data_IF_993708202714
#
_entry.id   IF_993708202714
#
_cell.length_a   1.000
_cell.length_b   1.000
_cell.length_c   1.000
_cell.angle_alpha   90.00
_cell.angle_beta   90.00
_cell.angle_gamma   90.00
#
_symmetry.space_group_name_H-M   'P 1'
#
loop_
_entity.id
_entity.type
_entity.pdbx_description
1 polymer ?
#
# COMPACT_ATOMS: atom_id res chain seq x y z
N UNK A 1 13.52 3.52 25.06
CA UNK A 1 14.53 5.67 25.14
C UNK A 1 13.89 6.21 24.62
N UNK A 2 13.66 7.42 25.20
CA UNK A 2 12.84 8.64 24.98
C UNK A 2 13.60 8.36 22.61
N UNK A 3 12.83 8.91 22.19
CA UNK A 3 13.28 9.05 20.99
C UNK A 3 13.88 10.68 20.45
N UNK A 4 14.74 10.45 19.46
CA UNK A 4 15.68 11.35 18.93
C UNK A 4 14.98 12.65 19.31
N UNK A 5 13.64 12.68 18.57
CA UNK A 5 12.99 14.26 18.75
C UNK A 5 12.23 14.01 20.04
N UNK A 6 12.06 13.58 21.16
CA UNK A 6 11.16 14.01 22.30
C UNK A 6 11.29 15.12 22.93
N UNK A 7 12.15 16.11 21.96
CA UNK A 7 11.82 17.98 22.54
C UNK A 7 11.01 18.20 21.42
N UNK A 8 11.16 17.94 20.77
CA UNK A 8 10.26 18.97 19.11
C UNK A 8 8.73 18.79 19.71
N UNK A 9 8.34 20.31 19.15
CA UNK A 9 6.87 20.39 20.03
C UNK A 9 5.96 19.46 18.28
N UNK A 10 4.64 19.12 18.83
CA UNK A 10 4.10 18.13 17.81
C UNK A 10 4.01 19.18 16.28
N UNK A 11 3.57 20.23 16.76
CA UNK A 11 3.61 21.19 15.76
C UNK A 11 4.66 21.42 14.37
N UNK A 12 6.07 20.84 14.77
CA UNK A 12 7.24 20.62 14.25
C UNK A 12 7.08 19.31 13.42
N UNK A 13 6.48 18.25 13.70
CA UNK A 13 6.15 17.25 12.56
C UNK A 13 4.89 17.59 11.92
N UNK A 14 3.87 18.08 12.11
CA UNK A 14 2.69 18.60 11.56
C UNK A 14 3.38 19.72 10.26
N UNK A 15 4.08 20.72 10.46
CA UNK A 15 5.11 21.33 9.52
C UNK A 15 5.90 20.46 8.58
N UNK A 16 6.66 19.45 8.84
CA UNK A 16 7.77 18.63 8.39
C UNK A 16 6.72 18.00 7.30
N UNK A 17 5.50 17.24 7.59
CA UNK A 17 4.44 16.41 6.64
C UNK A 17 3.90 17.38 5.70
N UNK A 18 3.67 18.47 6.38
CA UNK A 18 3.15 19.44 5.39
C UNK A 18 4.01 20.35 4.27
N UNK A 19 5.40 20.30 4.92
CA UNK A 19 6.64 20.57 4.16
C UNK A 19 6.98 19.46 2.96
N UNK A 20 6.42 18.24 3.12
CA UNK A 20 6.83 16.99 2.32
C UNK A 20 5.72 17.16 1.12
N UNK A 21 4.66 17.22 1.92
CA UNK A 21 3.12 16.97 1.20
C UNK A 21 3.16 18.19 0.03
N UNK A 22 3.91 19.02 0.28
CA UNK A 22 4.13 20.71 -0.81
C UNK A 22 5.00 20.27 -1.75
N UNK A 23 6.21 20.09 -1.43
CA UNK A 23 7.54 19.05 -2.19
C UNK A 23 6.58 18.05 -3.29
N UNK A 24 5.91 16.67 -2.55
CA UNK A 24 5.05 15.96 -3.65
C UNK A 24 4.17 16.81 -4.37
N UNK A 25 3.26 17.54 -4.34
CA UNK A 25 2.48 18.15 -5.20
C UNK A 25 3.39 19.19 -6.14
N UNK A 26 4.29 19.57 -5.55
CA UNK A 26 5.05 20.75 -6.21
C UNK A 26 5.65 19.83 -7.59
N UNK A 27 6.59 18.71 -7.00
CA UNK A 27 7.02 17.79 -7.64
C UNK A 27 6.36 16.96 -8.96
N UNK A 28 5.11 16.27 -8.74
CA UNK A 28 3.80 16.00 -9.65
C UNK A 28 3.65 17.01 -10.92
N UNK A 29 3.28 18.60 -10.00
CA UNK A 29 3.18 19.39 -10.88
C UNK A 29 4.44 19.50 -12.38
N UNK A 30 5.00 19.23 -11.42
CA UNK A 30 6.78 19.49 -12.87
C UNK A 30 6.98 18.08 -13.40
N UNK A 31 6.47 17.03 -13.27
CA UNK A 31 6.06 15.89 -13.77
C UNK A 31 5.45 15.68 -15.31
N UNK A 32 4.63 16.87 -14.84
CA UNK A 32 3.87 16.71 -16.78
C UNK A 32 4.38 17.12 -17.80
N UNK A 33 5.40 18.08 -17.38
CA UNK A 33 6.11 18.38 -18.68
C UNK A 33 8.01 18.11 -18.44
N UNK A 34 7.89 17.80 -19.94
CA UNK A 34 9.66 16.49 -20.21
C UNK A 34 10.85 17.84 -19.83
N UNK A 35 10.69 18.94 -19.55
CA UNK A 35 11.78 19.96 -19.49
C UNK A 35 11.60 19.97 -18.27
N UNK A 36 11.06 19.81 -17.05
CA UNK A 36 10.80 20.06 -15.80
C UNK A 36 10.58 18.82 -15.13
N UNK A 37 10.44 17.97 -15.44
CA UNK A 37 10.50 16.10 -14.77
C UNK A 37 11.44 15.95 -14.16
N UNK A 38 12.89 16.12 -14.73
CA UNK A 38 14.22 15.64 -13.85
C UNK A 38 13.81 16.88 -12.43
N UNK A 39 13.41 17.97 -12.62
CA UNK A 39 13.70 18.64 -11.60
C UNK A 39 12.30 18.09 -10.43
N UNK A 40 11.11 17.90 -10.78
CA UNK A 40 10.12 17.10 -10.56
C UNK A 40 10.18 15.90 -9.27
N UNK A 41 10.94 15.41 -9.99
CA UNK A 41 11.69 14.03 -9.75
C UNK A 41 12.34 14.14 -8.11
N UNK A 42 13.31 15.35 -8.52
CA UNK A 42 14.38 15.60 -6.99
C UNK A 42 12.56 16.12 -6.04
N UNK A 43 12.18 16.90 -6.31
CA UNK A 43 11.10 17.59 -5.44
C UNK A 43 10.75 16.42 -4.81
N UNK A 44 9.98 15.41 -5.73
CA UNK A 44 9.41 14.28 -4.98
C UNK A 44 10.32 13.23 -4.15
N UNK A 45 11.44 13.20 -4.50
CA UNK A 45 12.63 12.62 -3.68
C UNK A 45 12.85 13.49 -2.42
N UNK A 46 13.24 14.56 -2.29
CA UNK A 46 13.56 15.38 -1.38
C UNK A 46 11.87 15.58 -0.40
N UNK A 47 10.97 15.57 -0.57
CA UNK A 47 9.38 15.06 -0.27
C UNK A 47 10.00 13.56 0.48
N UNK A 48 9.90 12.87 0.26
CA UNK A 48 9.88 11.35 0.34
C UNK A 48 11.49 11.22 1.32
N UNK A 49 12.36 11.89 1.35
CA UNK A 49 13.49 12.07 2.72
C UNK A 49 13.02 12.74 3.62
N UNK A 50 11.98 13.88 3.48
CA UNK A 50 11.90 15.04 4.67
C UNK A 50 10.58 13.69 5.08
N UNK A 51 9.67 12.95 4.42
CA UNK A 51 8.86 12.49 5.54
C UNK A 51 9.17 11.33 5.94
N UNK A 52 10.14 10.14 5.48
CA UNK A 52 10.79 8.94 6.10
C UNK A 52 11.35 9.39 7.49
N UNK A 53 12.24 10.85 6.81
CA UNK A 53 13.57 11.20 7.86
C UNK A 53 12.54 11.28 9.27
N UNK A 54 11.47 12.21 8.82
CA UNK A 54 10.50 12.61 10.27
C UNK A 54 10.12 11.04 11.26
N UNK A 55 9.24 10.74 10.03
CA UNK A 55 8.73 9.49 10.48
C UNK A 55 9.56 8.59 11.51
N UNK A 56 10.74 8.56 11.24
CA UNK A 56 11.85 7.54 11.26
C UNK A 56 12.23 8.14 13.16
N UNK A 57 12.56 9.98 12.96
CA UNK A 57 13.11 10.09 14.16
C UNK A 57 12.18 10.24 15.01
N UNK A 58 10.63 10.45 14.90
CA UNK A 58 9.73 10.81 15.87
C UNK A 58 8.81 9.36 16.56
N UNK A 59 8.47 8.74 15.44
CA UNK A 59 8.05 7.61 16.20
C UNK A 59 8.84 6.80 16.40
N UNK A 60 8.40 5.76 17.53
CA UNK A 60 9.26 4.53 17.93
C UNK A 60 8.95 3.54 17.57
N UNK A 61 9.24 3.77 16.27
CA UNK A 61 8.81 2.51 15.54
C UNK A 61 9.89 1.55 15.07
N UNK A 62 9.63 0.22 15.67
CA UNK A 62 10.11 -0.80 15.63
C UNK A 62 11.79 -0.91 16.12
N UNK A 63 12.52 -1.92 16.39
CA UNK A 63 14.17 -1.88 17.06
C UNK A 63 14.76 -1.38 15.48
N UNK A 64 15.47 -0.23 15.74
CA UNK A 64 15.86 0.18 15.15
C UNK A 64 16.73 -0.77 13.94
N UNK A 65 17.45 -1.95 14.78
CA UNK A 65 18.02 -3.12 13.65
C UNK A 65 16.69 -3.47 12.20
N UNK A 66 15.92 -3.69 12.65
CA UNK A 66 14.77 -4.37 11.68
C UNK A 66 14.60 -2.71 10.87
N UNK A 67 14.38 -1.62 11.07
CA UNK A 67 14.23 -0.38 10.58
C UNK A 67 15.60 -0.40 9.66
N UNK A 68 16.69 -0.30 10.02
CA UNK A 68 17.65 -0.26 9.36
C UNK A 68 18.02 -1.41 8.13
N UNK A 69 17.74 -2.33 8.92
CA UNK A 69 17.89 -3.85 8.11
C UNK A 69 16.76 -3.49 6.64
N UNK A 70 15.10 -3.06 6.64
CA UNK A 70 14.63 -3.42 5.56
C UNK A 70 15.20 -1.79 4.92
N UNK A 71 15.27 -0.67 5.36
CA UNK A 71 16.27 0.45 4.45
C UNK A 71 17.10 0.03 3.75
N UNK A 72 18.23 -0.93 3.97
CA UNK A 72 19.19 -1.34 3.41
C UNK A 72 18.54 -1.94 2.66
N UNK A 73 18.54 -3.07 2.41
CA UNK A 73 17.57 -4.44 1.90
C UNK A 73 17.20 -3.33 0.67
N UNK A 74 15.96 -2.63 1.12
CA UNK A 74 15.37 -1.88 -0.22
C UNK A 74 16.32 -1.22 -0.79
N UNK A 75 17.19 -0.31 -0.55
CA UNK A 75 17.49 0.74 -1.05
C UNK A 75 18.94 -0.67 -2.17
N UNK A 76 19.39 -1.48 -1.61
CA UNK A 76 20.47 -2.31 -2.10
C UNK A 76 19.52 -2.77 -3.83
N UNK A 77 18.38 -3.37 -3.26
CA UNK A 77 17.41 -3.90 -4.61
C UNK A 77 17.05 -2.65 -5.54
N UNK A 78 16.91 -1.37 -5.19
CA UNK A 78 15.92 -0.69 -5.79
C UNK A 78 17.25 0.20 -6.33
N UNK A 79 18.64 0.43 -5.86
CA UNK A 79 19.78 0.99 -6.80
C UNK A 79 20.44 0.04 -7.88
N UNK A 80 20.23 -1.13 -7.51
CA UNK A 80 20.27 -2.14 -7.96
C UNK A 80 19.18 -2.64 -9.76
N UNK A 81 18.22 -2.37 -9.32
CA UNK A 81 17.02 -2.14 -10.25
C UNK A 81 17.27 -1.26 -11.20
N UNK A 82 16.85 0.35 -10.15
CA UNK A 82 17.19 1.54 -10.88
C UNK A 82 18.41 1.84 -11.57
N UNK A 83 19.82 0.79 -12.04
CA UNK A 83 20.80 0.75 -12.76
C UNK A 83 20.48 0.01 -13.95
N UNK A 84 19.62 -1.45 -13.72
CA UNK A 84 20.07 -2.51 -14.73
C UNK A 84 19.14 -2.73 -15.42
N UNK A 85 17.50 -1.74 -14.84
CA UNK A 85 16.74 -2.32 -16.38
C UNK A 85 16.91 -1.27 -16.98
N UNK A 86 16.62 -1.41 -18.31
CA UNK A 86 16.54 -0.58 -19.31
C UNK A 86 15.41 0.14 -19.56
N UNK A 87 15.25 1.11 -20.31
CA UNK A 87 14.28 2.23 -20.23
C UNK A 87 13.07 1.71 -21.08
N UNK A 88 13.09 0.29 -22.20
CA UNK A 88 11.66 0.15 -22.30
C UNK A 88 11.02 -0.92 -21.16
N UNK A 89 11.76 -1.14 -20.60
CA UNK A 89 11.17 -1.97 -19.32
C UNK A 89 10.75 -1.33 -18.05
N UNK A 90 10.91 0.20 -18.28
CA UNK A 90 10.34 0.65 -17.38
C UNK A 90 8.84 0.36 -16.81
N UNK A 91 7.78 0.15 -17.89
CA UNK A 91 6.65 -0.17 -17.31
C UNK A 91 6.67 -1.08 -16.40
N UNK A 92 7.38 -2.19 -16.55
CA UNK A 92 7.30 -3.10 -15.81
C UNK A 92 7.75 -3.23 -14.38
N UNK A 93 8.91 -2.38 -14.60
CA UNK A 93 9.53 -1.74 -13.16
C UNK A 93 8.09 -0.98 -12.28
N UNK A 94 8.00 -0.21 -13.15
CA UNK A 94 6.55 0.50 -12.00
C UNK A 94 5.86 -0.19 -11.55
N UNK A 95 5.24 -1.26 -12.61
CA UNK A 95 3.98 -2.25 -11.82
C UNK A 95 4.39 -2.77 -10.72
N UNK A 96 5.40 -3.17 -10.94
CA UNK A 96 6.15 -4.34 -9.54
C UNK A 96 6.15 -2.74 -8.34
N UNK A 97 6.95 -2.26 -8.66
CA UNK A 97 7.30 -1.24 -7.54
C UNK A 97 5.66 -0.64 -6.83
N UNK A 98 4.74 -0.59 -7.43
CA UNK A 98 3.63 -0.51 -7.42
C UNK A 98 2.64 -1.30 -6.67
N UNK A 99 3.07 -2.30 -7.08
CA UNK A 99 2.35 -3.84 -6.23
C UNK A 99 3.28 -3.97 -4.68
N UNK A 100 4.41 -3.82 -4.67
CA UNK A 100 4.78 -3.74 -3.50
C UNK A 100 4.34 -2.34 -2.41
N UNK A 101 4.00 -1.30 -3.13
CA UNK A 101 3.34 0.07 -2.53
C UNK A 101 1.87 -0.62 -1.72
N UNK A 102 1.13 -0.97 -2.22
CA UNK A 102 0.11 -1.78 -2.14
C UNK A 102 0.28 -3.10 -1.37
N UNK A 103 0.96 -3.89 -1.47
CA UNK A 103 1.26 -5.27 -0.31
C UNK A 103 2.00 -4.54 0.65
N UNK A 104 2.79 -3.15 1.00
CA UNK A 104 3.34 -2.87 1.81
C UNK A 104 2.15 -2.12 2.81
N UNK A 105 1.26 -1.15 2.38
CA UNK A 105 0.13 -0.72 2.85
C UNK A 105 -1.11 -1.59 3.48
N UNK A 106 -0.90 -2.79 2.81
CA UNK A 106 -1.79 -4.18 3.74
C UNK A 106 -1.32 -4.70 4.84
N UNK A 107 0.13 -5.07 4.76
CA UNK A 107 0.85 -5.54 5.80
C UNK A 107 0.86 -4.50 7.00
N UNK A 108 0.89 -3.34 6.91
CA UNK A 108 1.12 -1.99 8.02
C UNK A 108 -0.21 -1.92 8.83
N UNK A 109 -1.40 -1.52 7.66
CA UNK A 109 -2.68 -1.88 8.23
C UNK A 109 -3.26 -2.75 9.30
N UNK A 110 -2.02 -4.43 8.85
CA UNK A 110 -2.45 -5.34 9.22
C UNK A 110 -2.19 -5.82 10.29
N UNK A 111 -0.50 -5.07 10.56
CA UNK A 111 0.17 -4.92 12.00
C UNK A 111 -0.11 -4.03 13.08
N UNK A 112 -0.62 -2.97 12.74
CA UNK A 112 -1.54 -2.23 13.45
C UNK A 112 -2.62 -2.54 14.18
N UNK A 113 -3.62 -3.41 13.26
CA UNK A 113 -4.65 -4.11 13.71
C UNK A 113 -4.53 -5.25 14.94
N UNK A 114 -3.07 -6.04 14.90
CA UNK A 114 -2.08 -6.49 15.11
C UNK A 114 -2.35 -6.32 17.25
N UNK A 115 -1.66 -5.66 16.93
CA UNK A 115 -1.39 -4.42 18.21
C UNK A 115 -2.26 -3.72 18.83
N UNK A 116 -3.56 -3.23 18.03
CA UNK A 116 -4.47 -2.59 18.12
C UNK A 116 -5.33 -3.81 18.89
N UNK A 117 -5.68 -4.90 18.53
CA UNK A 117 -6.28 -6.05 19.38
C UNK A 117 -5.12 -7.11 20.11
N UNK A 118 -4.44 -6.66 20.30
CA UNK A 118 -3.54 -7.20 21.16
C UNK A 118 -3.78 -7.12 22.62
N UNK A 119 -3.34 -7.79 23.79
CA UNK A 119 -3.41 -8.63 25.06
C UNK A 119 -3.92 -7.31 25.59
N UNK A 120 -3.23 -6.00 25.51
CA UNK A 120 -3.40 -4.51 26.30
C UNK A 120 -3.88 -3.86 24.97
N UNK A 121 -4.63 -4.31 23.77
CA UNK A 121 -5.37 -3.33 23.10
C UNK A 121 -7.09 -3.13 23.65
N UNK A 122 -7.57 -2.15 23.24
CA UNK A 122 -9.07 -1.41 23.46
C UNK A 122 -10.19 -2.80 23.24
N UNK A 123 -11.28 -3.17 24.10
CA UNK A 123 -12.09 -4.42 23.78
C UNK A 123 -12.84 -3.47 22.44
N UNK A 124 -12.96 -2.61 22.10
CA UNK A 124 -13.75 -1.86 21.09
C UNK A 124 -12.43 -1.09 19.89
N UNK A 125 -12.28 -1.38 19.12
CA UNK A 125 -11.47 -0.53 18.52
C UNK A 125 -12.38 0.87 17.77
N UNK A 126 -11.58 1.53 17.48
CA UNK A 126 -12.06 3.00 16.89
C UNK A 126 -12.62 2.77 15.54
N UNK A 127 -13.89 3.18 15.05
CA UNK A 127 -14.61 2.66 13.70
C UNK A 127 -13.67 3.10 12.61
N UNK A 128 -12.52 4.40 12.53
CA UNK A 128 -12.30 4.91 11.72
C UNK A 128 -10.73 4.13 11.27
N UNK A 129 -10.26 3.75 12.74
CA UNK A 129 -9.01 2.74 12.16
C UNK A 129 -9.94 1.64 11.61
N UNK A 130 -10.52 0.75 11.94
CA UNK A 130 -10.98 -0.61 11.59
C UNK A 130 -11.18 -0.51 9.90
N UNK A 131 -12.20 0.92 9.27
CA UNK A 131 -12.59 1.52 8.51
C UNK A 131 -11.82 1.67 7.31
N UNK A 132 -10.40 2.16 7.80
CA UNK A 132 -9.16 2.92 7.24
C UNK A 132 -8.47 1.86 6.59
N UNK A 133 -7.93 0.28 7.92
CA UNK A 133 -7.41 -0.65 7.48
C UNK A 133 -7.94 -1.62 6.70
N UNK A 134 -9.60 -1.87 6.77
CA UNK A 134 -10.22 -2.26 5.92
C UNK A 134 -9.96 -1.78 4.46
N UNK A 135 -10.05 -0.65 3.99
CA UNK A 135 -10.05 -0.10 2.75
C UNK A 135 -8.34 0.09 2.09
N UNK A 136 -7.77 -0.01 3.26
CA UNK A 136 -6.60 -0.59 2.85
C UNK A 136 -5.62 -2.04 2.57
N UNK A 137 -6.32 -2.96 3.08
CA UNK A 137 -6.60 -4.48 2.92
C UNK A 137 -6.89 -4.58 1.58
N UNK A 138 -7.99 -4.16 1.40
CA UNK A 138 -8.81 -4.42 0.05
C UNK A 138 -8.14 -3.77 -1.18
N UNK A 139 -7.49 -1.97 -1.18
CA UNK A 139 -7.08 -1.71 -2.33
C UNK A 139 -5.69 -2.61 -2.50
N UNK A 140 -5.31 -2.17 -1.07
CA UNK A 140 -4.09 -2.76 -1.11
C UNK A 140 -3.51 -4.19 -1.67
N UNK A 141 -4.51 -5.22 -1.89
CA UNK A 141 -4.31 -6.67 -1.88
C UNK A 141 -4.75 -6.45 -3.10
N UNK A 142 -5.52 -5.74 -3.59
CA UNK A 142 -5.97 -5.96 -5.11
C UNK A 142 -4.73 -5.11 -5.96
N UNK A 143 -4.32 -4.50 -5.71
CA UNK A 143 -3.06 -3.55 -6.18
C UNK A 143 -1.94 -4.32 -6.43
N UNK A 144 -1.54 -5.30 -5.40
CA UNK A 144 -0.11 -5.63 -5.07
C UNK A 144 -0.43 -6.56 -6.24
N UNK A 145 -1.15 -7.63 -6.24
CA UNK A 145 -1.21 -8.95 -7.24
C UNK A 145 -1.53 -8.65 -8.31
N UNK A 146 -2.63 -7.37 -8.90
CA UNK A 146 -2.79 -6.87 -10.06
C UNK A 146 -2.17 -6.13 -10.51
N UNK A 147 -1.12 -5.83 -9.79
CA UNK A 147 0.29 -5.12 -10.26
C UNK A 147 1.54 -6.14 -10.84
N UNK A 148 1.34 -7.20 -10.12
CA UNK A 148 2.14 -8.24 -9.94
C UNK A 148 1.85 -9.00 -11.79
N UNK A 149 0.78 -9.11 -12.14
CA UNK A 149 -0.11 -10.08 -13.11
C UNK A 149 0.09 -9.00 -14.34
N UNK A 150 0.30 -7.52 -14.32
CA UNK A 150 0.30 -6.72 -15.26
C UNK A 150 1.63 -6.22 -15.84
N UNK A 151 2.72 -6.73 -14.17
CA UNK A 151 4.20 -6.76 -15.04
C UNK A 151 4.74 -7.78 -15.57
N UNK A 152 4.25 -9.20 -15.44
CA UNK A 152 4.47 -10.06 -15.78
C UNK A 152 3.99 -10.22 -17.11
N UNK A 153 2.49 -9.72 -17.30
CA UNK A 153 2.00 -9.43 -18.98
C UNK A 153 2.56 -8.74 -19.86
N UNK A 154 3.78 -7.61 -19.33
CA UNK A 154 4.43 -6.92 -19.72
C UNK A 154 5.51 -7.61 -19.83
N UNK A 155 6.05 -8.25 -19.65
CA UNK A 155 7.26 -8.85 -19.58
C UNK A 155 7.43 -10.32 -20.65
N UNK A 156 5.66 -10.58 -20.99
CA UNK A 156 5.75 -11.72 -21.70
C UNK A 156 5.74 -13.19 -20.93
N UNK A 157 5.35 -13.16 -19.39
CA UNK A 157 5.11 -14.44 -18.90
C UNK A 157 4.11 -14.66 -18.61
N UNK A 158 2.87 -13.85 -18.35
CA UNK A 158 1.68 -14.16 -18.68
C UNK A 158 0.62 -14.13 -20.46
N UNK A 159 0.73 -15.16 -20.44
CA UNK A 159 -0.10 -15.01 -21.98
C UNK A 159 -1.71 -14.06 -21.90
N UNK A 160 -1.77 -13.63 -23.00
CA UNK A 160 -2.47 -12.51 -23.12
C UNK A 160 -3.66 -12.59 -24.00
N UNK A 161 -5.27 -12.32 -23.85
CA UNK A 161 -6.24 -12.24 -22.92
C UNK A 161 -6.41 -13.30 -22.31
N UNK A 162 -6.63 -14.11 -21.25
CA UNK A 162 -6.97 -15.29 -20.94
C UNK A 162 -8.87 -14.93 -20.08
N UNK A 163 -9.40 -15.84 -20.29
CA UNK A 163 -11.23 -15.61 -20.46
C UNK A 163 -11.17 -17.01 -19.91
N UNK A 164 -11.92 -16.89 -19.01
CA UNK A 164 -12.70 -18.00 -18.43
C UNK A 164 -14.24 -18.12 -18.25
N UNK A 165 -14.89 -19.32 -18.13
CA UNK A 165 -16.03 -19.00 -17.73
C UNK A 165 -16.37 -18.94 -16.77
N UNK A 166 -17.51 -17.87 -16.36
CA UNK A 166 -18.45 -17.48 -15.20
C UNK A 166 -16.74 -16.37 -14.44
N UNK A 167 -16.10 -15.60 -15.19
CA UNK A 167 -15.26 -14.31 -14.81
C UNK A 167 -15.88 -13.76 -14.16
N UNK A 168 -16.93 -13.14 -14.46
CA UNK A 168 -18.18 -11.98 -13.62
C UNK A 168 -18.50 -12.19 -12.33
N UNK A 169 -19.09 -14.44 -12.23
CA UNK A 169 -19.54 -14.46 -11.33
C UNK A 169 -18.26 -14.87 -10.11
N UNK A 170 -16.91 -15.06 -10.72
CA UNK A 170 -16.13 -15.19 -9.70
C UNK A 170 -15.62 -14.05 -8.62
N UNK A 171 -15.11 -13.06 -10.04
CA UNK A 171 -14.99 -11.57 -9.48
C UNK A 171 -16.18 -10.98 -8.50
N UNK A 172 -17.11 -11.03 -9.01
CA UNK A 172 -17.98 -10.45 -7.90
C UNK A 172 -18.04 -11.26 -6.55
N UNK A 173 -17.90 -13.00 -6.35
CA UNK A 173 -18.12 -13.52 -5.04
C UNK A 173 -16.80 -12.98 -4.64
N UNK A 174 -15.70 -12.78 -4.75
CA UNK A 174 -14.20 -12.80 -4.08
C UNK A 174 -14.68 -11.13 -3.82
N UNK A 175 -15.00 -10.24 -4.63
CA UNK A 175 -15.12 -8.80 -4.07
C UNK A 175 -16.44 -8.47 -3.33
N UNK A 176 -17.35 -9.47 -3.00
CA UNK A 176 -18.70 -10.31 -2.23
C UNK A 176 -18.01 -10.65 -1.02
N UNK A 177 -16.84 -11.26 -0.88
CA UNK A 177 -16.33 -11.79 0.36
C UNK A 177 -15.46 -10.80 0.69
N UNK A 178 -14.91 -9.96 0.27
CA UNK A 178 -14.08 -9.07 0.87
C UNK A 178 -14.99 -8.38 1.19
N UNK A 179 -15.62 -7.08 0.91
CA UNK A 179 -16.84 -6.64 1.30
C UNK A 179 -17.23 -7.31 2.69
N UNK A 180 -18.02 -8.34 2.72
CA UNK A 180 -18.09 -8.98 3.99
C UNK A 180 -17.35 -8.76 4.88
N UNK A 181 -15.91 -9.75 4.89
CA UNK A 181 -15.11 -9.78 5.43
C UNK A 181 -14.82 -8.25 6.10
N UNK A 182 -14.73 -7.38 5.71
CA UNK A 182 -14.15 -5.69 5.67
C UNK A 182 -15.99 -5.37 6.57
N UNK A 183 -16.70 -5.61 6.39
CA UNK A 183 -17.78 -5.27 7.18
C UNK A 183 -17.60 -5.79 8.72
N UNK A 184 -17.59 -6.85 8.19
CA UNK A 184 -17.47 -8.01 9.93
C UNK A 184 -16.28 -7.37 10.90
N UNK A 185 -15.07 -6.80 9.85
CA UNK A 185 -13.70 -5.78 10.93
C UNK A 185 -14.53 -4.36 11.21
N UNK A 186 -15.27 -3.85 10.49
CA UNK A 186 -15.60 -2.69 11.09
C UNK A 186 -16.81 -2.67 11.62
N UNK A 187 -17.68 -3.77 11.64
CA UNK A 187 -18.78 -3.61 12.69
C UNK A 187 -18.48 -4.36 13.94
N UNK A 188 -17.25 -5.09 13.76
CA UNK A 188 -16.88 -5.76 15.21
C UNK A 188 -17.63 -6.18 15.92
N UNK A 189 -18.86 -6.59 14.66
CA UNK A 189 -19.69 -8.20 15.15
C UNK A 189 -19.13 -9.21 15.08
N UNK A 190 -18.60 -9.58 16.10
CA UNK A 190 -17.85 -10.77 16.48
C UNK A 190 -19.08 -12.23 16.23
N UNK A 191 -18.88 -12.85 15.46
CA UNK A 191 -19.70 -14.21 15.69
C UNK A 191 -19.30 -14.28 16.51
N UNK A 192 -20.17 -14.48 17.78
CA UNK A 192 -19.60 -14.62 19.30
C UNK A 192 -19.75 -16.28 19.11
N UNK A 193 -19.13 -17.02 18.54
CA UNK A 193 -19.04 -18.39 18.65
C UNK A 193 -17.61 -18.61 18.51
N UNK A 194 -17.00 -16.96 18.42
CA UNK A 194 -15.24 -17.33 17.96
C UNK A 194 -14.78 -16.46 18.77
N UNK A 195 -14.06 -16.45 20.34
CA UNK A 195 -13.03 -15.46 20.79
C UNK A 195 -12.62 -14.09 19.92
N UNK A 196 -11.96 -13.24 21.15
CA UNK A 196 -11.93 -11.53 21.24
C UNK A 196 -10.37 -11.87 19.90
N UNK A 197 -10.29 -13.51 19.23
CA UNK A 197 -9.42 -13.25 18.27
C UNK A 197 -9.89 -13.47 16.38
N UNK A 198 -11.27 -12.84 16.54
CA UNK A 198 -11.83 -13.40 15.52
C UNK A 198 -11.58 -11.95 14.31
N UNK A 199 -10.84 -10.66 14.59
CA UNK A 199 -10.59 -9.49 14.12
C UNK A 199 -9.65 -9.67 13.13
N UNK A 200 -8.61 -10.16 13.56
CA UNK A 200 -7.36 -9.86 13.05
C UNK A 200 -7.63 -11.05 11.34
N UNK A 201 -8.51 -12.54 12.13
CA UNK A 201 -8.72 -13.29 10.72
C UNK A 201 -9.40 -12.79 9.85
N UNK A 202 -10.59 -11.76 10.04
CA UNK A 202 -11.14 -11.13 9.13
C UNK A 202 -10.78 -10.34 8.23
N UNK A 203 -9.84 -9.58 8.82
CA UNK A 203 -8.49 -8.61 7.64
C UNK A 203 -7.76 -9.72 6.68
N UNK A 204 -7.55 -10.64 7.49
CA UNK A 204 -6.89 -11.54 6.42
C UNK A 204 -7.47 -12.54 5.36
N UNK A 205 -8.81 -12.72 5.95
CA UNK A 205 -9.46 -13.07 4.61
C UNK A 205 -9.84 -12.41 3.86
N UNK A 206 -10.31 -10.80 4.15
CA UNK A 206 -10.43 -9.37 3.29
C UNK A 206 -9.03 -9.17 2.43
N UNK A 207 -7.84 -9.35 2.84
CA UNK A 207 -6.80 -9.23 2.15
C UNK A 207 -6.53 -10.51 1.10
N UNK A 208 -6.86 -11.71 1.56
CA UNK A 208 -6.89 -12.74 0.94
C UNK A 208 -7.88 -12.51 -0.60
N UNK A 209 -9.26 -12.45 0.17
CA UNK A 209 -10.14 -12.61 -1.43
C UNK A 209 -9.61 -11.25 -1.93
N UNK A 210 -9.29 -9.91 -1.51
CA UNK A 210 -8.74 -8.97 -2.64
C UNK A 210 -7.49 -9.03 -3.62
N UNK A 211 -6.58 -9.93 -2.93
CA UNK A 211 -5.22 -10.60 -3.93
C UNK A 211 -5.88 -11.24 -4.98
N UNK A 212 -6.72 -12.84 -4.55
CA UNK A 212 -7.60 -13.10 -5.43
C UNK A 212 -8.13 -12.48 -6.71
N UNK A 213 -9.50 -11.45 -5.97
CA UNK A 213 -9.84 -10.42 -7.38
C UNK A 213 -8.42 -9.74 -7.82
N UNK A 214 -7.31 -8.92 -6.91
CA UNK A 214 -6.93 -8.39 -8.34
C UNK A 214 -6.46 -9.37 -9.02
N UNK A 215 -6.08 -10.62 -8.96
CA UNK A 215 -5.28 -11.48 -10.27
C UNK A 215 -6.70 -11.51 -11.43
N UNK A 216 -7.85 -11.74 -10.91
CA UNK A 216 -8.91 -11.66 -11.95
C UNK A 216 -9.05 -10.97 -12.56
N UNK A 217 -8.88 -9.61 -11.78
CA UNK A 217 -9.47 -8.24 -12.61
C UNK A 217 -8.58 -7.78 -13.95
N UNK A 218 -7.16 -8.38 -13.58
CA UNK A 218 -6.40 -7.86 -14.47
C UNK A 218 -5.69 -9.51 -15.67
N UNK A 219 -6.23 -10.32 -15.28
CA UNK A 219 -5.70 -11.66 -15.64
C UNK A 219 -6.39 -11.22 -17.87
N UNK A 220 -7.40 -10.67 -17.72
CA UNK A 220 -8.73 -10.86 -18.84
C UNK A 220 -8.72 -9.56 -19.71
N UNK A 221 -7.30 -8.85 -19.35
CA UNK A 221 -7.18 -7.64 -19.84
C UNK A 221 -5.94 -7.87 -21.02
N UNK A 222 -5.93 -7.47 -22.04
CA UNK A 222 -4.33 -7.31 -22.99
C UNK A 222 -3.36 -6.72 -22.55
N UNK A 223 -2.03 -7.02 -22.29
CA UNK A 223 -0.78 -6.65 -22.20
C UNK A 223 -0.56 -5.39 -23.01
N UNK A 224 -1.40 -4.88 -24.22
CA UNK A 224 -1.16 -3.88 -24.60
C UNK A 224 -2.10 -2.80 -24.03
N UNK A 225 -2.81 -2.84 -23.13
CA UNK A 225 -3.81 -1.76 -21.95
C UNK A 225 -2.77 -1.78 -20.46
N UNK A 226 -2.08 -2.51 -20.58
CA UNK A 226 -1.57 -2.47 -18.74
C UNK A 226 -0.95 -1.22 -18.38
N UNK A 227 -0.05 -0.39 -19.18
CA UNK A 227 0.28 0.76 -18.29
C UNK A 227 -0.98 1.65 -18.18
N UNK A 228 -2.26 1.50 -18.53
CA UNK A 228 -3.42 2.16 -18.48
C UNK A 228 -3.63 1.42 -17.05
N UNK A 229 -4.10 0.18 -17.02
CA UNK A 229 -4.08 -0.97 -15.38
C UNK A 229 -3.48 -0.18 -14.67
N UNK A 230 -1.61 -0.11 -14.72
CA UNK A 230 -0.65 0.13 -13.78
C UNK A 230 -0.66 1.37 -13.23
N UNK A 231 -1.33 2.83 -14.27
CA UNK A 231 -1.68 3.75 -13.57
C UNK A 231 -2.71 4.00 -12.71
N UNK A 232 -3.63 3.44 -12.94
CA UNK A 232 -5.28 3.07 -12.46
C UNK A 232 -5.00 2.40 -11.06
N UNK A 233 -3.96 1.44 -11.13
CA UNK A 233 -3.46 0.52 -9.58
C UNK A 233 -3.14 1.55 -9.21
N UNK A 234 -1.94 2.44 -9.45
CA UNK A 234 -0.85 3.10 -8.97
C UNK A 234 -1.65 4.72 -8.30
N UNK A 235 -2.99 4.80 -8.91
CA UNK A 235 -3.98 5.66 -7.79
C UNK A 235 -4.56 5.33 -6.93
N UNK A 236 -5.26 3.78 -6.95
CA UNK A 236 -5.38 3.08 -5.64
C UNK A 236 -4.42 2.69 -4.91
N UNK A 237 -3.02 2.68 -4.94
CA UNK A 237 -1.84 2.41 -4.05
C UNK A 237 -1.87 4.18 -3.54
N UNK A 238 -2.07 5.08 -4.20
CA UNK A 238 -2.07 6.08 -3.39
C UNK A 238 -3.22 6.57 -2.53
N UNK A 239 -4.50 6.03 -2.54
CA UNK A 239 -5.34 5.65 -1.95
C UNK A 239 -5.07 4.92 -0.28
N UNK A 240 -5.09 3.36 -0.76
CA UNK A 240 -4.40 2.44 0.07
C UNK A 240 -3.16 3.05 1.46
N UNK A 241 -2.37 4.28 0.91
CA UNK A 241 -1.23 4.52 1.54
C UNK A 241 -2.42 5.94 2.33
N UNK A 242 -3.06 6.52 1.82
CA UNK A 242 -3.35 7.75 2.37
C UNK A 242 -4.10 6.86 3.71
N UNK A 243 -5.12 6.10 3.29
CA UNK A 243 -5.71 5.01 4.47
C UNK A 243 -5.26 4.50 5.68
N UNK A 244 -3.92 4.08 5.01
CA UNK A 244 -2.72 3.77 6.23
C UNK A 244 -2.75 4.69 7.25
N UNK A 245 -2.38 6.03 6.71
CA UNK A 245 -1.65 7.03 7.30
C UNK A 245 -3.33 7.25 8.22
N UNK A 246 -4.48 7.41 7.60
CA UNK A 246 -5.80 7.30 8.83
C UNK A 246 -5.81 6.25 9.69
N UNK A 247 -5.53 4.79 9.64
CA UNK A 247 -5.18 3.84 10.59
C UNK A 247 -4.45 4.10 11.60
N UNK A 248 -2.94 4.90 11.37
CA UNK A 248 -2.08 5.16 11.94
C UNK A 248 -2.34 6.18 12.93
N UNK A 249 -3.25 7.06 12.62
CA UNK A 249 -3.68 8.30 13.29
C UNK A 249 -2.35 9.14 13.14
N UNK A 250 -2.32 9.01 11.99
CA UNK A 250 -1.18 10.22 11.31
C UNK A 250 -1.65 10.64 9.95
#
# INVERSE_FOLDING_TARGET
MPGIAAGLPPAALSLAYLAAAVLFIHGLRQLTHPRTARRGNIFSAAGMVVAVGVTVLWFEILSPMVLFAGLLVGAAIGSWLAVTVDTTDMPQLVGLFNGFGGGASALVAGAELVDLFGPSGPTVAPVETTTAAAATGLIGGVTFWGSLVAAGKLQGYVEDPIHYPGENTLKAAFFGLAVLAGVALVTQIGISLLSAATWVPSYWVLVAAASILGILLVVPIGGADMPVVIALLNACSGLAAAATGFALDN
#
